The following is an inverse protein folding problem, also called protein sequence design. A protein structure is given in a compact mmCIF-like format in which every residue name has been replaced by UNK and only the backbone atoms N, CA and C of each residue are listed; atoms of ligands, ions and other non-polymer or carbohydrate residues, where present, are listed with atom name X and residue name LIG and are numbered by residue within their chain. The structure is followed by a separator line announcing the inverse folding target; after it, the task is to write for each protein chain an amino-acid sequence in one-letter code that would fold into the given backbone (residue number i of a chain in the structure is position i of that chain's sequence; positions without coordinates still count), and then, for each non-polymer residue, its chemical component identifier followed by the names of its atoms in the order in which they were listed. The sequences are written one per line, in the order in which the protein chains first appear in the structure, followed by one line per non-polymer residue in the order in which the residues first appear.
data_IF_101572634067
#
_entry.id   IF_101572634067
#
_cell.length_a   1.000
_cell.length_b   1.000
_cell.length_c   1.000
_cell.angle_alpha   90.00
_cell.angle_beta   90.00
_cell.angle_gamma   90.00
#
_symmetry.space_group_name_H-M   'P 1'
#
loop_
_entity.id
_entity.type
_entity.pdbx_description
1 polymer ?
#
# COMPACT_ATOMS: atom_id res chain seq x y z
N UNK A 1 14.22 11.64 -3.88
CA UNK A 1 12.89 11.58 -4.59
C UNK A 1 13.31 10.73 -5.69
N UNK A 2 14.02 11.64 -6.52
CA UNK A 2 14.62 10.76 -8.10
C UNK A 2 14.85 9.28 -8.52
N UNK A 3 15.49 8.78 -7.12
CA UNK A 3 16.14 7.68 -6.99
C UNK A 3 14.51 6.62 -7.23
N UNK A 4 13.52 7.12 -5.86
CA UNK A 4 12.91 6.35 -6.11
C UNK A 4 11.93 6.49 -6.99
N UNK A 5 11.64 7.22 -7.46
CA UNK A 5 10.77 7.55 -8.73
C UNK A 5 11.16 6.68 -9.92
N UNK A 6 12.56 6.58 -10.07
CA UNK A 6 13.11 5.89 -11.32
C UNK A 6 12.87 4.44 -10.88
N UNK A 7 13.11 4.18 -9.51
CA UNK A 7 12.80 2.45 -9.13
C UNK A 7 11.39 2.34 -9.47
N UNK A 8 10.60 3.40 -9.37
CA UNK A 8 9.06 2.98 -9.35
C UNK A 8 8.76 2.98 -11.03
N UNK A 9 9.09 3.54 -11.92
CA UNK A 9 8.80 3.49 -13.44
C UNK A 9 10.05 2.68 -14.09
N UNK A 10 10.42 1.55 -13.61
CA UNK A 10 11.40 0.31 -13.81
C UNK A 10 10.78 -0.87 -12.94
N UNK A 11 9.26 -0.39 -12.28
CA UNK A 11 9.17 -1.50 -11.44
C UNK A 11 8.13 -2.30 -12.47
N UNK A 12 7.67 -3.64 -12.52
CA UNK A 12 6.69 -4.10 -13.08
C UNK A 12 5.00 -4.27 -11.90
N UNK A 13 5.59 -4.53 -10.77
CA UNK A 13 5.08 -4.45 -9.69
C UNK A 13 5.59 -3.56 -8.68
N UNK A 14 4.62 -3.11 -7.66
CA UNK A 14 4.88 -2.17 -6.35
C UNK A 14 4.36 -2.53 -5.45
N UNK A 15 5.02 -2.88 -4.23
CA UNK A 15 4.07 -3.08 -3.11
C UNK A 15 4.00 -2.03 -1.75
N UNK A 16 3.20 -1.39 -1.38
CA UNK A 16 3.54 -0.73 -0.43
C UNK A 16 2.71 -1.18 0.80
N UNK A 17 3.55 -0.86 2.02
CA UNK A 17 3.41 -1.69 3.32
C UNK A 17 3.15 -0.49 4.58
N UNK A 18 1.64 -0.01 4.25
CA UNK A 18 1.23 1.00 4.87
C UNK A 18 0.84 1.13 6.05
N UNK A 19 1.26 0.73 7.29
CA UNK A 19 0.38 1.34 9.08
C UNK A 19 -0.91 1.86 9.29
N UNK A 20 -1.75 1.49 9.58
CA UNK A 20 -2.99 2.10 10.26
C UNK A 20 -2.15 3.06 11.37
N UNK A 21 -2.46 4.81 11.31
CA UNK A 21 -2.11 5.35 12.02
C UNK A 21 -3.45 6.35 12.43
N UNK A 22 -4.54 6.17 13.23
CA UNK A 22 -5.74 6.66 13.86
C UNK A 22 -6.37 6.85 12.40
N UNK A 23 -6.72 5.72 11.72
CA UNK A 23 -7.47 5.46 10.35
C UNK A 23 -7.09 6.20 9.53
N UNK A 24 -5.40 6.81 9.31
CA UNK A 24 -4.34 7.49 8.38
C UNK A 24 -3.45 7.13 7.92
N UNK A 25 -2.82 6.87 6.90
CA UNK A 25 -1.30 6.41 6.94
C UNK A 25 -0.40 7.59 7.58
N UNK A 26 0.35 6.77 7.97
CA UNK A 26 2.41 7.93 8.50
C UNK A 26 2.11 8.98 8.44
N UNK A 27 2.95 9.29 8.89
CA UNK A 27 3.68 10.91 8.60
C UNK A 27 4.92 10.35 7.62
N UNK A 28 5.20 9.58 7.79
CA UNK A 28 6.34 8.96 6.69
C UNK A 28 5.60 8.80 5.34
N UNK A 29 4.48 7.73 5.16
CA UNK A 29 3.97 7.80 3.87
C UNK A 29 3.72 9.05 3.46
N UNK A 30 2.81 9.51 4.22
CA UNK A 30 2.30 11.00 3.99
C UNK A 30 3.29 12.15 3.14
N UNK A 31 4.45 12.29 3.50
CA UNK A 31 5.39 12.87 3.01
C UNK A 31 5.73 12.60 1.53
N UNK A 32 5.95 11.15 1.22
CA UNK A 32 6.27 10.04 -0.07
C UNK A 32 4.85 10.59 -0.72
N UNK A 33 3.72 10.37 -0.50
CA UNK A 33 2.75 10.77 -1.24
C UNK A 33 2.87 11.92 -1.81
N UNK A 34 2.88 13.07 -1.01
CA UNK A 34 2.97 15.06 -1.65
C UNK A 34 3.84 14.97 -2.18
N UNK A 35 5.34 14.15 -2.32
CA UNK A 35 6.13 14.05 -2.85
C UNK A 35 6.11 13.48 -4.46
N UNK A 36 5.04 12.55 -4.64
CA UNK A 36 4.27 12.25 -5.83
C UNK A 36 3.63 13.43 -6.51
N UNK A 37 3.31 14.42 -6.05
CA UNK A 37 2.19 15.30 -6.32
C UNK A 37 2.70 15.81 -7.89
N UNK A 38 4.19 16.20 -8.39
CA UNK A 38 4.62 16.41 -9.32
C UNK A 38 4.47 16.02 -10.52
N UNK A 39 4.14 14.68 -9.96
CA UNK A 39 3.70 13.37 -11.28
C UNK A 39 2.15 12.93 -11.87
N UNK A 40 1.64 14.36 -10.88
CA UNK A 40 0.02 13.96 -11.29
C UNK A 40 -0.52 14.41 -12.75
N UNK A 41 0.24 15.08 -13.53
CA UNK A 41 0.11 15.63 -14.73
C UNK A 41 0.74 14.89 -15.53
N UNK A 42 2.10 14.34 -15.37
CA UNK A 42 2.66 13.55 -16.19
C UNK A 42 2.67 12.81 -16.55
N UNK A 43 1.14 11.40 -16.01
CA UNK A 43 1.53 10.38 -16.62
C UNK A 43 2.46 9.20 -16.80
N UNK A 44 3.24 9.75 -15.75
CA UNK A 44 4.42 9.05 -16.02
C UNK A 44 4.73 7.47 -15.36
N UNK A 45 3.31 7.39 -14.27
CA UNK A 45 3.49 5.83 -13.78
C UNK A 45 2.25 5.69 -13.58
N UNK A 46 1.21 5.97 -14.94
CA UNK A 46 0.00 5.69 -15.24
C UNK A 46 -0.18 3.76 -15.17
N UNK A 47 -0.86 3.09 -14.81
CA UNK A 47 -1.41 1.77 -14.77
C UNK A 47 -0.32 1.43 -13.99
N UNK A 48 0.70 1.63 -13.57
CA UNK A 48 1.79 0.88 -12.50
C UNK A 48 0.93 0.03 -11.84
N UNK A 49 0.90 -1.33 -11.53
CA UNK A 49 0.62 -2.36 -10.54
C UNK A 49 0.97 -1.98 -9.27
N UNK A 50 -0.05 -2.07 -8.24
CA UNK A 50 0.15 -1.82 -6.88
C UNK A 50 -0.49 -2.70 -5.94
N UNK A 51 -0.27 -3.47 -5.42
CA UNK A 51 -0.39 -3.90 -4.11
C UNK A 51 -0.34 -3.28 -2.63
N UNK A 52 -1.32 -2.98 -1.86
CA UNK A 52 -1.51 -2.66 -0.60
C UNK A 52 -1.43 -3.66 0.63
N UNK A 53 -0.52 -3.38 1.11
CA UNK A 53 -0.45 -4.32 2.61
C UNK A 53 -0.86 -3.32 3.59
N UNK A 54 -1.99 -3.64 4.23
CA UNK A 54 -2.22 -2.35 5.64
C UNK A 54 -2.16 -3.08 6.63
N UNK A 55 -1.79 -2.79 7.81
CA UNK A 55 -1.71 -3.20 8.87
C UNK A 55 -2.53 -2.06 10.27
N UNK A 56 -2.64 -2.68 11.73
CA UNK A 56 -3.45 -1.58 12.16
C UNK A 56 -4.03 -2.59 13.63
N UNK A 57 -4.15 -2.21 14.97
CA UNK A 57 -4.41 -2.45 15.65
C UNK A 57 -5.81 -2.97 15.92
N UNK A 58 -6.74 -2.51 14.96
CA UNK A 58 -8.73 -2.83 15.05
C UNK A 58 -8.75 -4.31 14.02
N UNK A 59 -9.91 -4.24 13.59
CA UNK A 59 -10.12 -5.23 12.71
C UNK A 59 -9.94 -5.11 11.39
N UNK A 60 -9.36 -6.22 10.61
CA UNK A 60 -9.07 -6.35 9.52
C UNK A 60 -9.50 -5.44 8.48
N UNK A 61 -11.12 -5.76 8.26
CA UNK A 61 -11.84 -5.33 7.31
C UNK A 61 -12.19 -3.45 7.87
N UNK A 62 -12.26 -3.33 9.58
CA UNK A 62 -12.47 -1.63 9.40
C UNK A 62 -11.08 -1.30 9.00
N UNK A 63 -9.88 -1.85 9.04
CA UNK A 63 -8.82 -1.22 8.64
C UNK A 63 -8.43 -0.91 7.74
N UNK A 64 -8.79 -1.63 6.64
CA UNK A 64 -8.80 -1.99 4.98
C UNK A 64 -9.33 -1.04 4.25
N UNK A 65 -11.36 -0.71 4.73
CA UNK A 65 -12.31 0.00 4.53
C UNK A 65 -11.20 1.93 4.90
N UNK A 66 -11.14 1.94 5.79
CA UNK A 66 -10.26 3.38 6.48
C UNK A 66 -8.88 3.37 5.44
N UNK A 67 -7.98 2.81 5.10
CA UNK A 67 -6.63 2.75 4.75
C UNK A 67 -7.18 3.08 2.84
N UNK A 68 -8.07 2.13 2.73
CA UNK A 68 -8.16 2.28 1.12
C UNK A 68 -9.11 4.24 1.01
N UNK A 69 -9.50 4.62 1.98
CA UNK A 69 -9.93 5.71 1.71
C UNK A 69 -8.90 6.64 1.86
N UNK A 70 -7.65 6.54 2.33
CA UNK A 70 -6.63 7.33 2.80
C UNK A 70 -6.19 7.71 1.35
N UNK A 71 -5.73 6.44 0.97
CA UNK A 71 -5.28 6.03 -0.58
C UNK A 71 -5.66 6.60 -1.62
N UNK A 72 -7.20 6.70 -1.58
CA UNK A 72 -7.49 7.09 -3.03
C UNK A 72 -7.22 7.95 -3.77
N UNK A 73 -7.03 9.26 -2.75
CA UNK A 73 -6.62 10.12 -4.02
C UNK A 73 -5.35 10.16 -4.74
N UNK A 74 -4.36 8.99 -3.89
CA UNK A 74 -2.92 8.94 -4.61
C UNK A 74 -3.45 7.64 -5.91
N UNK A 75 -4.15 6.71 -5.49
CA UNK A 75 -4.52 6.09 -6.78
C UNK A 75 -5.19 6.66 -7.93
N UNK A 76 -5.88 7.70 -7.53
CA UNK A 76 -7.25 7.95 -8.18
C UNK A 76 -6.17 9.52 -9.04
N UNK A 77 -5.47 9.94 -8.71
CA UNK A 77 -4.92 10.98 -9.85
C UNK A 77 -3.34 10.82 -10.35
N UNK A 78 -2.90 9.43 -9.90
CA UNK A 78 -1.80 9.32 -10.11
C UNK A 78 -1.96 8.02 -11.59
N UNK A 79 -3.39 7.89 -11.33
CA UNK A 79 -3.86 6.47 -12.04
C UNK A 79 -3.40 5.21 -11.80
N UNK A 80 -3.09 5.04 -10.57
CA UNK A 80 -2.61 3.60 -10.65
C UNK A 80 -3.06 2.40 -10.66
N UNK A 81 -3.10 1.30 -10.92
CA UNK A 81 -3.80 -0.06 -10.84
C UNK A 81 -3.65 -0.88 -9.61
N UNK A 82 -4.63 -0.49 -8.87
CA UNK A 82 -4.42 -1.36 -7.74
C UNK A 82 -5.04 -2.52 -7.66
N UNK A 83 -4.36 -4.14 -7.65
CA UNK A 83 -4.41 -5.15 -8.28
C UNK A 83 -5.32 -5.81 -7.07
N UNK A 84 -4.82 -5.44 -5.30
CA UNK A 84 -5.35 -6.50 -4.61
C UNK A 84 -5.42 -5.11 -3.18
N UNK A 85 -5.51 -5.38 -2.17
CA UNK A 85 -5.19 -4.66 -0.61
C UNK A 85 -5.33 -5.69 0.04
N UNK A 86 -4.30 -5.69 0.76
CA UNK A 86 -4.44 -6.87 1.58
C UNK A 86 -4.19 -6.09 3.43
N UNK A 87 -5.25 -6.69 4.39
CA UNK A 87 -5.02 -6.17 5.66
C UNK A 87 -4.99 -7.41 6.84
N UNK A 88 -3.91 -7.17 7.84
CA UNK A 88 -3.93 -7.62 8.35
C UNK A 88 -4.09 -6.88 10.20
N UNK A 89 -4.23 -7.89 11.25
CA UNK A 89 -4.36 -7.01 12.56
C UNK A 89 -2.91 -7.10 13.13
N UNK A 90 -2.08 -6.30 13.48
CA UNK A 90 -0.76 -6.37 13.93
C UNK A 90 -0.37 -5.37 15.20
N UNK A 91 -1.46 -5.94 16.63
CA UNK A 91 -0.95 -4.93 17.45
C UNK A 91 0.40 -5.72 18.02
N UNK A 92 0.24 -7.02 18.12
CA UNK A 92 2.10 -7.03 18.69
C UNK A 92 2.52 -8.51 18.07
N UNK A 93 3.99 -9.14 18.17
CA UNK A 93 4.39 -10.39 17.87
C UNK A 93 3.23 -11.44 18.07
N UNK A 94 2.09 -11.41 18.81
CA UNK A 94 1.28 -12.34 18.97
C UNK A 94 0.41 -12.92 17.44
N UNK A 95 0.06 -11.39 17.46
CA UNK A 95 -1.09 -11.46 15.74
C UNK A 95 -0.39 -11.96 14.89
N UNK A 96 0.85 -11.41 14.48
CA UNK A 96 1.78 -11.81 13.42
C UNK A 96 1.88 -13.36 13.51
N UNK A 97 2.05 -13.96 14.44
CA UNK A 97 2.32 -15.19 14.69
C UNK A 97 1.12 -16.09 14.15
N UNK A 98 0.04 -15.95 14.85
CA UNK A 98 -1.42 -16.77 14.63
C UNK A 98 -1.99 -16.48 13.07
N UNK A 99 -1.44 -15.52 12.04
CA UNK A 99 -1.64 -15.10 10.67
C UNK A 99 -0.56 -15.65 9.88
N UNK A 100 0.51 -16.33 10.53
CA UNK A 100 1.57 -16.61 9.98
C UNK A 100 1.32 -17.18 8.44
N UNK A 101 0.15 -18.23 8.83
CA UNK A 101 -0.64 -19.02 7.33
C UNK A 101 -0.93 -18.62 6.70
N UNK A 102 -1.68 -16.94 6.40
CA UNK A 102 -2.60 -16.31 5.95
C UNK A 102 -1.52 -15.48 5.30
N UNK A 103 -0.43 -14.97 6.27
CA UNK A 103 0.24 -14.33 5.63
C UNK A 103 1.98 -14.70 4.62
N UNK A 104 1.61 -16.03 4.55
CA UNK A 104 2.67 -16.96 3.74
C UNK A 104 1.34 -17.10 2.18
N UNK A 105 0.23 -17.17 2.43
CA UNK A 105 -0.83 -17.47 0.84
C UNK A 105 -0.79 -16.08 0.48
N UNK A 106 -0.84 -15.07 0.96
CA UNK A 106 -0.26 -13.65 0.61
C UNK A 106 0.93 -13.48 -0.12
N UNK A 107 1.97 -14.08 0.64
CA UNK A 107 3.17 -14.42 -0.44
C UNK A 107 3.28 -15.08 -2.02
N UNK A 108 2.57 -15.87 -1.98
CA UNK A 108 2.28 -17.04 -2.40
C UNK A 108 1.68 -16.22 -3.62
N UNK A 109 0.45 -15.57 -3.69
CA UNK A 109 -0.26 -15.04 -4.23
C UNK A 109 0.37 -14.05 -4.95
N UNK A 110 0.86 -13.13 -4.24
CA UNK A 110 1.92 -11.57 -5.26
C UNK A 110 2.73 -12.45 -5.92
N UNK A 111 3.77 -13.85 -5.80
CA UNK A 111 4.46 -14.50 -6.56
C UNK A 111 4.38 -14.83 -8.08
N UNK A 112 2.94 -14.99 -8.08
CA UNK A 112 2.21 -15.37 -8.71
C UNK A 112 1.58 -14.41 -9.53
N UNK A 113 1.13 -13.37 -9.53
CA UNK A 113 1.14 -12.29 -10.18
C UNK A 113 2.09 -11.51 -11.02
#
# INVERSE_FOLDING_TARGET
MKEIISKIKESDLIVFGVPNYFDNVTGLFKNFMDRLHPLYKSESIRDKSIIYIFTGGGEEEGTREEMEKAVYGLNKYLKLNVLKNYSYKALNLHDIEIQKEKINNMIEEIKNM
#
